data_IF_030635199057
#
_entry.id   IF_030635199057
#
_cell.length_a   1.000
_cell.length_b   1.000
_cell.length_c   1.000
_cell.angle_alpha   90.00
_cell.angle_beta   90.00
_cell.angle_gamma   90.00
#
_symmetry.space_group_name_H-M   'P 1'
#
loop_
_entity.id
_entity.type
_entity.pdbx_description
1 polymer ?
#
# COMPACT_ATOMS: atom_id res chain seq x y z
N UNK A 1 3.63 -17.79 3.55
CA UNK A 1 3.97 -18.46 4.48
C UNK A 1 4.28 -19.80 5.33
N UNK A 2 3.23 -20.16 4.41
CA UNK A 2 2.78 -21.99 5.10
C UNK A 2 4.15 -22.83 5.22
N UNK A 3 4.98 -22.06 3.64
CA UNK A 3 6.51 -23.07 3.83
C UNK A 3 7.44 -22.95 4.90
N UNK A 4 7.50 -22.50 5.96
CA UNK A 4 8.63 -21.79 6.76
C UNK A 4 7.77 -22.02 8.52
N UNK A 5 8.41 -22.34 9.14
CA UNK A 5 8.13 -22.91 10.48
C UNK A 5 7.69 -21.66 11.24
N UNK A 6 7.00 -21.81 11.82
CA UNK A 6 6.21 -20.35 12.67
C UNK A 6 8.09 -19.46 13.53
N UNK A 7 8.74 -20.17 13.85
CA UNK A 7 9.84 -19.63 14.66
C UNK A 7 10.62 -18.40 13.49
N UNK A 8 10.36 -18.82 11.93
CA UNK A 8 11.36 -18.13 10.88
C UNK A 8 10.50 -17.33 10.19
N UNK A 9 9.31 -17.11 10.59
CA UNK A 9 8.47 -16.36 9.66
C UNK A 9 8.40 -14.85 10.02
N UNK A 10 8.84 -14.32 10.73
CA UNK A 10 9.09 -12.67 11.18
C UNK A 10 11.00 -12.66 10.22
N UNK A 11 11.70 -13.43 10.24
CA UNK A 11 12.66 -13.32 9.84
C UNK A 11 12.45 -13.69 7.80
N UNK A 12 11.96 -14.15 7.67
CA UNK A 12 11.80 -14.64 5.83
C UNK A 12 10.34 -13.53 5.40
N UNK A 13 9.49 -12.77 6.39
CA UNK A 13 8.80 -11.75 5.91
C UNK A 13 9.71 -10.08 5.59
N UNK A 14 10.74 -10.41 6.63
CA UNK A 14 11.62 -8.98 6.15
C UNK A 14 12.41 -9.42 5.40
N UNK A 15 13.07 -10.53 4.48
CA UNK A 15 13.64 -10.62 3.67
C UNK A 15 12.43 -10.26 2.52
N UNK A 16 11.29 -11.07 2.54
CA UNK A 16 10.79 -10.32 0.98
C UNK A 16 10.46 -9.86 1.01
N UNK A 17 9.83 -8.65 2.30
CA UNK A 17 10.08 -7.45 2.11
C UNK A 17 11.57 -6.68 1.96
N UNK A 18 12.45 -6.80 2.65
CA UNK A 18 13.91 -6.04 1.62
C UNK A 18 13.92 -6.34 -0.12
N UNK A 19 13.34 -7.55 -0.49
CA UNK A 19 13.38 -7.74 -1.74
C UNK A 19 12.20 -6.71 -3.14
N UNK A 20 11.42 -6.56 -2.14
CA UNK A 20 10.03 -6.18 -2.80
C UNK A 20 10.36 -4.33 -2.77
N UNK A 21 11.26 -3.80 -2.05
CA UNK A 21 11.94 -2.59 -1.90
C UNK A 21 13.08 -2.72 -2.54
N UNK A 22 14.32 -3.56 -2.54
CA UNK A 22 14.89 -3.38 -3.69
C UNK A 22 14.26 -3.16 -5.03
N UNK A 23 13.66 -4.38 -5.43
CA UNK A 23 13.06 -4.51 -6.70
C UNK A 23 12.32 -3.05 -7.07
N UNK A 24 11.58 -2.37 -6.34
CA UNK A 24 10.87 -1.64 -6.67
C UNK A 24 11.97 -0.26 -7.03
N UNK A 25 12.76 -0.26 -6.18
CA UNK A 25 14.10 0.66 -6.34
C UNK A 25 15.47 0.54 -7.33
N UNK A 26 15.39 -0.88 -8.01
CA UNK A 26 15.83 -1.15 -9.35
C UNK A 26 14.86 -0.78 -10.09
N UNK A 27 13.69 -0.64 -10.09
CA UNK A 27 12.53 -0.73 -11.29
C UNK A 27 12.65 0.83 -11.66
N UNK A 28 12.37 1.25 -10.67
CA UNK A 28 12.15 2.94 -10.59
C UNK A 28 13.83 3.54 -11.22
N UNK A 29 14.97 2.84 -11.01
CA UNK A 29 15.92 3.37 -11.51
C UNK A 29 16.07 3.00 -12.91
N UNK A 30 15.86 1.68 -13.54
CA UNK A 30 15.94 1.46 -14.71
C UNK A 30 15.09 1.87 -15.49
N UNK A 31 13.90 2.43 -14.71
CA UNK A 31 12.50 2.40 -15.40
C UNK A 31 12.91 3.58 -16.27
N UNK A 32 13.17 4.61 -15.28
CA UNK A 32 13.53 6.18 -15.56
C UNK A 32 14.55 6.35 -17.19
N UNK A 33 15.55 5.47 -17.04
CA UNK A 33 16.58 5.80 -17.88
C UNK A 33 15.84 4.91 -18.66
N UNK A 34 15.25 3.79 -19.29
CA UNK A 34 14.21 3.18 -20.33
C UNK A 34 13.58 3.71 -21.00
N UNK A 35 13.08 4.67 -20.26
CA UNK A 35 11.58 5.38 -21.11
C UNK A 35 12.11 6.21 -21.14
N UNK A 36 13.21 6.82 -21.28
CA UNK A 36 14.45 8.24 -21.53
C UNK A 36 13.98 7.81 -23.21
N UNK A 37 14.80 7.09 -23.73
CA UNK A 37 15.34 6.27 -24.72
C UNK A 37 14.18 5.51 -25.47
N UNK A 38 13.39 5.07 -25.01
CA UNK A 38 12.13 4.51 -25.73
C UNK A 38 11.07 3.78 -25.11
N UNK A 39 9.81 4.11 -24.90
CA UNK A 39 8.85 3.04 -24.25
C UNK A 39 9.24 1.77 -24.69
N UNK A 40 9.26 1.58 -25.76
CA UNK A 40 8.83 -0.25 -26.36
C UNK A 40 10.65 -1.09 -25.48
N UNK A 41 11.26 0.04 -25.18
CA UNK A 41 12.36 -1.33 -24.84
C UNK A 41 12.34 -1.74 -23.33
N UNK A 42 11.41 -0.53 -22.63
CA UNK A 42 10.83 -0.55 -21.51
C UNK A 42 10.10 -2.32 -21.10
N UNK A 43 8.95 -2.13 -22.06
CA UNK A 43 7.98 -3.17 -22.47
C UNK A 43 8.58 -4.57 -22.56
N UNK A 44 9.59 -4.66 -23.48
CA UNK A 44 10.46 -6.02 -23.54
C UNK A 44 11.30 -6.15 -22.67
N UNK A 45 11.97 -5.22 -21.39
CA UNK A 45 12.35 -5.86 -20.62
C UNK A 45 11.57 -6.19 -19.88
N UNK A 46 10.59 -5.95 -19.38
CA UNK A 46 9.39 -6.30 -18.26
C UNK A 46 9.00 -7.33 -18.89
N UNK A 47 8.69 -7.73 -20.44
CA UNK A 47 8.41 -8.89 -20.71
C UNK A 47 9.39 -10.43 -20.22
N UNK A 48 10.90 -9.54 -20.64
CA UNK A 48 12.04 -10.72 -20.47
C UNK A 48 12.16 -11.37 -19.23
N UNK A 49 11.92 -10.36 -18.43
CA UNK A 49 12.55 -10.20 -16.91
C UNK A 49 10.98 -11.41 -16.27
N UNK A 50 10.10 -10.76 -16.75
CA UNK A 50 8.97 -12.28 -16.30
C UNK A 50 8.75 -13.08 -16.75
N UNK A 51 8.82 -13.71 -17.60
CA UNK A 51 9.80 -15.06 -18.79
C UNK A 51 10.20 -15.39 -17.97
N UNK A 52 11.83 -14.55 -17.61
CA UNK A 52 12.93 -15.47 -16.77
C UNK A 52 12.47 -15.84 -15.68
N UNK A 53 11.97 -15.39 -14.80
CA UNK A 53 10.72 -15.41 -13.44
C UNK A 53 10.08 -16.70 -13.59
N UNK A 54 9.04 -16.73 -14.34
CA UNK A 54 8.19 -17.81 -15.07
C UNK A 54 9.07 -18.87 -15.43
N UNK A 55 9.96 -19.16 -15.82
CA UNK A 55 11.07 -20.31 -16.52
C UNK A 55 11.40 -20.41 -15.33
N UNK A 56 12.03 -19.85 -14.05
CA UNK A 56 13.12 -20.44 -13.19
C UNK A 56 12.11 -20.85 -12.11
N UNK A 57 10.60 -20.40 -12.06
CA UNK A 57 9.52 -20.88 -11.28
C UNK A 57 9.22 -22.46 -11.29
N UNK A 58 9.13 -22.75 -13.41
CA UNK A 58 8.68 -24.23 -13.59
C UNK A 58 9.99 -24.94 -13.21
N UNK A 59 11.19 -24.93 -13.25
CA UNK A 59 12.20 -25.31 -13.17
C UNK A 59 12.53 -25.69 -11.67
N UNK A 60 12.46 -24.64 -10.92
CA UNK A 60 12.78 -24.96 -9.08
C UNK A 60 12.35 -24.82 -8.07
N UNK A 61 10.93 -24.25 -8.85
CA UNK A 61 9.50 -24.44 -7.59
C UNK A 61 9.36 -26.01 -7.08
N UNK A 62 9.33 -25.96 -5.95
CA UNK A 62 9.21 -27.43 -5.67
C UNK A 62 7.76 -27.87 -5.78
N UNK A 63 7.49 -28.80 -6.82
CA UNK A 63 6.24 -29.48 -6.66
C UNK A 63 5.48 -30.00 -5.70
N UNK A 64 6.00 -30.45 -4.80
CA UNK A 64 5.92 -31.39 -3.67
C UNK A 64 5.67 -29.89 -2.09
N UNK A 65 4.69 -29.37 -2.59
CA UNK A 65 3.88 -28.72 -1.93
C UNK A 65 2.47 -29.21 -1.93
N UNK A 66 2.33 -30.31 -1.25
CA UNK A 66 1.03 -30.91 -0.56
C UNK A 66 -0.11 -29.89 -0.42
N UNK A 67 -0.86 -29.63 -1.18
CA UNK A 67 -2.04 -28.97 -0.28
C UNK A 67 -2.16 -29.39 1.12
N UNK A 68 -2.37 -28.82 2.43
CA UNK A 68 -2.78 -28.74 3.07
C UNK A 68 -4.46 -29.47 2.71
N UNK A 69 -4.66 -30.82 3.01
CA UNK A 69 -6.30 -31.38 2.70
C UNK A 69 -7.05 -29.64 2.69
N UNK A 70 -7.69 -28.95 2.23
CA UNK A 70 -8.21 -27.69 2.72
C UNK A 70 -8.84 -28.03 3.74
N UNK A 71 -8.19 -27.84 5.37
CA UNK A 71 -8.93 -28.15 6.48
C UNK A 71 -10.36 -27.96 6.37
N UNK A 72 -10.96 -29.06 6.41
CA UNK A 72 -12.24 -29.45 5.99
C UNK A 72 -13.07 -28.01 5.88
N UNK A 73 -13.20 -27.69 4.56
CA UNK A 73 -14.38 -26.36 4.17
C UNK A 73 -15.22 -26.55 4.62
N UNK A 74 -16.25 -26.09 5.56
CA UNK A 74 -17.33 -26.07 6.08
C UNK A 74 -18.21 -26.17 5.11
N UNK A 75 -18.72 -27.32 4.77
CA UNK A 75 -19.50 -28.01 3.36
C UNK A 75 -21.12 -27.66 3.99
N UNK A 76 -21.11 -26.56 3.44
CA UNK A 76 -22.87 -25.39 3.21
C UNK A 76 -23.05 -24.93 2.68
N UNK A 77 -23.99 -24.45 2.12
CA UNK A 77 -24.26 -23.27 1.46
C UNK A 77 -24.03 -22.30 2.81
N UNK A 78 -22.87 -21.67 3.02
CA UNK A 78 -23.17 -20.41 3.62
C UNK A 78 -24.20 -18.92 2.98
N UNK A 79 -25.03 -18.43 3.91
CA UNK A 79 -25.94 -17.27 3.36
C UNK A 79 -24.97 -16.61 2.85
N UNK A 80 -25.38 -15.77 1.80
CA UNK A 80 -24.41 -14.48 1.59
C UNK A 80 -24.48 -13.28 2.40
N UNK A 81 -25.71 -13.66 3.50
CA UNK A 81 -25.75 -12.71 4.91
C UNK A 81 -24.58 -13.21 5.82
N UNK A 82 -24.04 -14.25 5.81
CA UNK A 82 -23.42 -14.70 7.13
C UNK A 82 -21.82 -14.17 6.29
N UNK A 83 -21.52 -14.01 4.81
CA UNK A 83 -20.27 -12.80 4.25
C UNK A 83 -20.53 -11.01 5.14
N UNK A 84 -21.73 -10.71 5.28
CA UNK A 84 -21.65 -9.51 5.65
C UNK A 84 -21.61 -9.35 6.84
N UNK A 85 -20.86 -10.13 7.58
CA UNK A 85 -20.92 -10.50 9.41
C UNK A 85 -19.96 -9.41 9.63
N UNK A 86 -18.67 -9.11 8.95
CA UNK A 86 -17.28 -8.12 9.64
C UNK A 86 -18.11 -6.36 9.58
N UNK A 87 -19.22 -6.46 8.26
CA UNK A 87 -19.80 -5.25 8.19
C UNK A 87 -20.83 -4.89 9.18
N UNK A 88 -21.18 -6.05 10.29
CA UNK A 88 -21.87 -5.65 11.20
C UNK A 88 -21.51 -5.04 12.26
N UNK A 89 -20.09 -5.03 12.46
CA UNK A 89 -19.29 -4.71 13.55
C UNK A 89 -18.74 -3.16 13.76
N UNK A 90 -19.15 -2.13 14.15
CA UNK A 90 -18.68 -0.76 13.98
C UNK A 90 -17.25 -1.12 13.91
N UNK A 91 -16.06 -1.34 14.81
CA UNK A 91 -14.76 -1.31 14.83
C UNK A 91 -14.47 -1.84 13.43
N UNK A 92 -14.93 -2.84 12.76
CA UNK A 92 -14.42 -3.13 11.55
C UNK A 92 -15.00 -1.85 10.14
N UNK A 93 -15.88 -1.46 10.42
CA UNK A 93 -16.34 -1.00 9.67
C UNK A 93 -15.29 0.31 9.90
N UNK A 94 -15.32 1.03 10.71
CA UNK A 94 -13.93 2.02 10.43
C UNK A 94 -12.17 1.92 9.89
N UNK A 95 -11.88 0.54 10.52
CA UNK A 95 -10.91 0.16 9.73
C UNK A 95 -10.93 -0.11 8.22
N UNK A 96 -12.57 -0.62 7.82
CA UNK A 96 -12.27 -0.59 6.64
C UNK A 96 -12.68 0.66 5.50
N UNK A 97 -13.48 1.70 6.19
CA UNK A 97 -13.30 2.80 5.71
C UNK A 97 -12.09 3.86 5.82
N UNK A 98 -11.15 3.48 6.98
CA UNK A 98 -9.73 4.20 6.68
C UNK A 98 -8.72 3.20 5.93
N UNK A 99 -8.71 2.04 5.67
CA UNK A 99 -8.01 0.98 4.80
C UNK A 99 -8.50 1.57 3.64
N UNK A 100 -9.74 2.41 3.21
CA UNK A 100 -9.93 2.66 1.69
C UNK A 100 -9.98 4.26 1.40
N UNK A 101 -10.24 4.78 2.28
CA UNK A 101 -9.40 6.30 2.37
C UNK A 101 -7.82 6.33 1.99
N UNK A 102 -7.26 5.59 3.02
CA UNK A 102 -5.77 5.53 3.31
C UNK A 102 -5.12 5.25 1.88
N UNK A 103 -6.03 4.34 0.98
CA UNK A 103 -5.24 3.59 0.05
C UNK A 103 -5.63 4.40 -1.38
N UNK A 104 -6.73 5.17 -0.76
CA UNK A 104 -7.01 5.80 -2.10
C UNK A 104 -6.33 7.01 -2.26
N UNK A 105 -5.55 7.58 -1.12
CA UNK A 105 -4.70 8.99 -1.47
C UNK A 105 -3.37 8.20 -1.54
N UNK A 106 -3.62 7.08 -1.19
CA UNK A 106 -1.64 6.59 -1.54
C UNK A 106 -1.97 6.33 -2.74
N UNK A 107 -2.73 5.58 -3.69
CA UNK A 107 -3.24 5.59 -5.23
C UNK A 107 -2.39 6.97 -6.21
N UNK A 108 -2.38 7.88 -5.01
CA UNK A 108 -2.29 9.21 -6.11
C UNK A 108 -0.72 9.35 -6.61
N UNK A 109 0.07 8.72 -5.59
CA UNK A 109 1.50 8.44 -5.65
C UNK A 109 2.13 8.36 -7.10
N UNK A 110 1.44 6.70 -7.65
CA UNK A 110 1.59 6.49 -8.88
C UNK A 110 0.89 7.33 -10.17
N UNK A 111 -0.04 7.71 -9.72
CA UNK A 111 -0.97 7.91 -10.82
C UNK A 111 -1.00 9.85 -10.90
N UNK A 112 -1.86 10.41 -10.20
CA UNK A 112 -1.95 12.14 -10.00
C UNK A 112 -0.17 12.56 -10.14
N UNK A 113 0.29 12.24 -8.78
CA UNK A 113 1.59 12.84 -8.48
C UNK A 113 2.43 12.74 -9.74
N UNK A 114 2.69 11.84 -10.87
CA UNK A 114 3.04 11.45 -11.85
C UNK A 114 3.02 13.11 -13.11
N UNK A 115 1.60 12.65 -13.29
CA UNK A 115 0.95 13.88 -14.28
C UNK A 115 1.28 14.93 -13.69
N UNK A 116 1.13 15.39 -12.07
CA UNK A 116 1.02 16.96 -11.80
C UNK A 116 2.80 17.50 -11.55
N UNK A 117 3.58 16.35 -11.52
CA UNK A 117 5.07 16.73 -11.62
C UNK A 117 5.39 17.24 -13.00
N UNK A 118 4.66 16.36 -14.45
CA UNK A 118 5.09 17.13 -15.71
C UNK A 118 4.38 18.05 -16.14
N UNK A 119 3.41 18.29 -15.32
CA UNK A 119 2.86 19.77 -15.35
C UNK A 119 3.23 20.59 -14.90
N UNK A 120 4.41 20.49 -14.28
CA UNK A 120 4.93 21.60 -13.23
C UNK A 120 6.36 21.67 -14.33
N UNK A 121 6.70 20.82 -15.39
CA UNK A 121 8.12 21.22 -16.23
C UNK A 121 8.84 20.27 -16.11
N UNK A 122 8.10 19.06 -15.07
CA UNK A 122 9.32 18.11 -14.36
C UNK A 122 9.00 16.94 -15.43
N UNK A 123 10.27 16.00 -15.46
CA UNK A 123 10.49 15.04 -16.58
C UNK A 123 10.35 13.59 -16.09
N UNK A 124 9.94 12.19 -16.72
CA UNK A 124 9.81 11.38 -15.94
C UNK A 124 11.16 10.93 -15.77
N UNK A 125 12.57 11.11 -15.58
CA UNK A 125 13.31 10.75 -15.12
C UNK A 125 13.82 11.50 -13.71
N UNK A 126 13.19 12.62 -13.56
CA UNK A 126 13.07 13.15 -12.45
C UNK A 126 11.84 12.58 -11.01
N UNK A 127 10.59 12.20 -12.33
CA UNK A 127 10.01 11.15 -11.45
C UNK A 127 10.78 9.97 -10.66
N UNK A 128 11.11 9.07 -11.66
CA UNK A 128 11.62 8.41 -11.74
C UNK A 128 13.35 7.92 -10.56
N UNK A 129 13.37 9.13 -10.59
CA UNK A 129 14.83 9.40 -9.47
C UNK A 129 13.95 9.91 -8.10
N UNK A 130 13.31 10.26 -8.06
CA UNK A 130 12.34 10.61 -7.14
C UNK A 130 11.71 9.35 -6.19
N UNK A 131 11.09 8.33 -6.91
CA UNK A 131 10.45 7.18 -7.01
C UNK A 131 12.14 6.39 -6.02
N UNK A 132 12.87 6.26 -6.96
CA UNK A 132 13.92 5.25 -6.08
C UNK A 132 14.55 6.26 -5.09
N UNK A 133 14.65 7.43 -5.38
CA UNK A 133 15.52 7.84 -3.56
C UNK A 133 14.52 7.69 -2.26
N UNK A 134 12.93 7.81 -3.07
CA UNK A 134 12.17 7.68 -1.86
C UNK A 134 12.29 5.75 -1.60
N UNK A 135 12.30 4.96 -2.85
CA UNK A 135 12.48 3.43 -2.49
C UNK A 135 13.76 2.95 -1.68
N UNK A 136 14.85 3.61 -1.42
CA UNK A 136 16.13 3.70 -0.70
C UNK A 136 15.77 4.07 0.78
N UNK A 137 15.37 5.41 1.09
CA UNK A 137 14.94 5.71 2.39
C UNK A 137 13.99 5.01 2.98
N UNK A 138 12.99 4.00 2.05
CA UNK A 138 12.28 2.68 2.72
C UNK A 138 13.10 1.64 3.47
N UNK A 139 13.96 1.22 2.33
CA UNK A 139 15.01 0.01 2.44
C UNK A 139 15.99 0.32 4.09
N UNK A 140 16.41 2.18 4.14
CA UNK A 140 17.25 2.02 5.35
C UNK A 140 15.91 2.53 6.56
N UNK A 141 15.09 3.11 6.37
CA UNK A 141 14.07 3.68 8.02
C UNK A 141 12.97 2.82 7.86
N UNK A 142 12.91 1.70 7.22
CA UNK A 142 11.52 0.69 7.76
C UNK A 142 11.49 -0.24 8.52
N UNK A 143 12.48 -1.15 8.99
CA UNK A 143 13.18 -1.45 10.08
C UNK A 143 13.04 -1.05 11.00
N UNK A 144 14.25 0.10 11.13
CA UNK A 144 14.21 1.09 12.77
C UNK A 144 12.22 1.43 12.61
N UNK A 145 11.38 2.10 11.93
CA UNK A 145 10.32 2.78 12.43
C UNK A 145 9.52 1.52 12.63
N UNK A 146 9.43 0.55 11.87
CA UNK A 146 8.30 -0.78 12.16
C UNK A 146 8.71 -0.73 14.24
N UNK A 147 10.05 -0.64 14.42
CA UNK A 147 10.53 -1.18 15.73
C UNK A 147 10.39 -0.29 16.31
N UNK A 148 10.56 1.13 16.56
CA UNK A 148 10.08 2.27 16.94
C UNK A 148 8.50 2.38 17.16
N UNK A 149 7.58 1.98 15.98
CA UNK A 149 6.31 1.72 16.45
C UNK A 149 5.62 0.80 16.79
N UNK A 150 6.38 -0.09 17.39
CA UNK A 150 5.86 -2.09 17.57
C UNK A 150 4.69 -1.58 18.88
N UNK A 151 5.35 -0.66 19.60
CA UNK A 151 4.37 -0.25 20.85
C UNK A 151 3.58 0.57 20.95
N UNK A 152 2.88 1.22 19.55
CA UNK A 152 2.11 2.09 19.69
C UNK A 152 0.62 1.41 19.22
N UNK A 153 -0.47 1.89 19.72
CA UNK A 153 -1.66 1.43 18.97
C UNK A 153 -1.45 1.57 17.97
N UNK A 154 -2.28 0.59 16.69
CA UNK A 154 -1.89 0.53 15.54
C UNK A 154 -2.90 1.92 14.69
N UNK A 155 -4.07 2.06 15.35
CA UNK A 155 -4.72 3.12 14.88
C UNK A 155 -4.09 4.41 15.15
N UNK A 156 -3.24 4.78 15.89
CA UNK A 156 -2.84 6.01 16.09
C UNK A 156 -1.37 5.67 15.14
N UNK A 157 -0.91 4.78 14.68
CA UNK A 157 0.40 4.13 13.44
C UNK A 157 0.07 5.08 12.46
N UNK A 158 -1.45 4.58 11.98
CA UNK A 158 -2.00 4.49 10.52
C UNK A 158 -2.99 6.01 10.83
N UNK A 159 -3.21 6.55 11.87
CA UNK A 159 -3.47 8.33 11.35
C UNK A 159 -2.05 8.94 11.55
N UNK A 160 -1.24 9.17 12.21
CA UNK A 160 0.19 9.60 11.92
C UNK A 160 0.61 9.00 10.07
N UNK A 161 0.38 8.40 10.10
CA UNK A 161 0.71 8.34 8.29
C UNK A 161 -0.38 9.04 7.37
N UNK A 162 -1.88 8.60 7.96
CA UNK A 162 -2.51 9.43 7.08
C UNK A 162 -2.57 10.66 6.93
N UNK A 163 -1.76 11.39 8.88
CA UNK A 163 -1.88 12.92 8.69
C UNK A 163 -0.42 13.37 7.57
N UNK A 164 0.55 12.40 7.41
CA UNK A 164 1.87 13.38 6.65
C UNK A 164 1.28 12.94 5.27
N UNK A 165 0.41 12.10 5.07
CA UNK A 165 -0.23 12.19 3.69
C UNK A 165 -0.94 13.79 3.38
N UNK A 166 -1.89 13.86 4.44
CA UNK A 166 -2.59 14.94 4.10
C UNK A 166 -1.78 16.56 3.94
N UNK A 167 -0.60 16.12 5.46
CA UNK A 167 0.27 17.40 4.92
C UNK A 167 0.98 17.16 3.53
N UNK A 168 1.29 16.31 3.25
CA UNK A 168 2.05 16.34 1.54
C UNK A 168 0.87 16.89 0.55
N UNK A 169 -0.11 16.43 0.64
CA UNK A 169 -1.43 17.01 -0.77
C UNK A 169 -1.16 18.63 -0.03
N UNK A 170 -1.24 19.26 1.35
CA UNK A 170 -1.38 20.47 1.71
C UNK A 170 -0.37 21.07 0.97
N UNK A 171 0.61 20.45 0.92
CA UNK A 171 2.13 21.51 0.17
C UNK A 171 1.98 20.87 -1.23
N UNK A 172 1.53 19.99 -1.60
CA UNK A 172 1.30 19.97 -2.81
C UNK A 172 0.59 21.37 -3.62
N UNK A 173 -1.30 21.62 -2.83
CA UNK A 173 -1.89 22.28 -3.15
C UNK A 173 -0.95 23.91 -3.29
N UNK A 174 -0.09 24.30 -2.90
CA UNK A 174 0.35 25.09 -3.09
C UNK A 174 1.94 25.85 -3.47
N UNK A 175 2.51 24.35 -4.15
CA UNK A 175 3.70 24.29 -4.81
C UNK A 175 3.28 24.68 -6.58
N UNK A 176 4.37 25.65 -7.07
CA UNK A 176 4.18 25.99 -8.40
C UNK A 176 5.82 25.82 -9.10
N UNK A 177 6.43 24.59 -8.42
CA UNK A 177 7.79 24.60 -9.71
C UNK A 177 7.84 22.93 -8.89
N UNK A 178 8.74 22.07 -9.73
CA UNK A 178 8.86 20.56 -9.76
C UNK A 178 9.99 20.62 -8.69
N UNK A 179 10.65 21.43 -8.16
CA UNK A 179 11.27 21.34 -7.41
C UNK A 179 11.14 21.02 -6.11
N UNK A 180 9.95 21.25 -5.36
CA UNK A 180 9.44 21.22 -4.27
C UNK A 180 9.24 19.98 -4.06
N UNK A 181 8.49 19.44 -5.01
CA UNK A 181 8.06 18.46 -4.74
C UNK A 181 8.86 16.87 -4.06
N UNK A 182 9.66 17.34 -3.56
CA UNK A 182 10.85 16.47 -2.73
C UNK A 182 9.94 16.31 -1.42
N UNK A 183 9.48 17.00 -0.69
CA UNK A 183 8.80 17.13 0.60
C UNK A 183 7.75 16.19 0.37
N UNK A 184 6.47 16.47 -0.45
CA UNK A 184 5.65 15.48 -1.02
C UNK A 184 5.83 14.05 -0.58
N UNK A 185 7.35 13.87 -1.74
CA UNK A 185 7.84 12.62 -1.80
C UNK A 185 8.76 11.74 -0.26
N UNK A 186 9.02 12.76 0.33
CA UNK A 186 9.25 11.63 1.54
C UNK A 186 7.89 11.68 2.36
N UNK A 187 7.05 12.70 2.46
CA UNK A 187 5.76 12.41 3.24
C UNK A 187 5.10 11.03 2.94
N UNK A 188 5.16 10.88 1.45
CA UNK A 188 4.33 9.60 0.65
C UNK A 188 5.79 8.49 0.90
N UNK A 189 6.55 8.74 1.02
CA UNK A 189 7.58 7.16 1.74
C UNK A 189 7.41 7.26 3.10
N UNK A 190 7.28 7.95 3.97
CA UNK A 190 6.70 7.96 5.49
C UNK A 190 5.62 6.69 5.31
N UNK A 191 4.51 7.89 4.87
CA UNK A 191 2.92 6.43 4.67
C UNK A 191 3.08 5.48 4.41
N UNK A 192 3.39 4.99 3.19
CA UNK A 192 3.71 3.66 2.90
C UNK A 192 4.73 2.91 3.84
N UNK A 193 5.41 3.36 4.52
CA UNK A 193 6.31 2.57 5.68
C UNK A 193 5.50 2.39 6.63
N UNK A 194 4.41 3.17 7.32
CA UNK A 194 3.60 3.46 8.19
C UNK A 194 2.47 2.60 8.08
N UNK A 195 1.83 2.82 6.92
CA UNK A 195 0.48 2.00 6.50
C UNK A 195 0.67 0.34 6.18
N UNK A 196 1.79 -0.06 5.57
CA UNK A 196 1.81 -1.11 5.25
C UNK A 196 2.04 -2.32 6.14
N UNK A 197 2.92 -2.24 7.50
CA UNK A 197 3.23 -3.24 8.65
C UNK A 197 1.78 -3.53 9.48
N UNK A 198 1.14 -2.31 9.90
CA UNK A 198 -0.09 -2.98 10.47
C UNK A 198 -1.41 -3.00 9.78
N UNK A 199 -1.66 -3.01 8.23
CA UNK A 199 -2.50 -3.45 7.83
C UNK A 199 -2.48 -4.80 7.67
N UNK A 200 -1.42 -5.27 7.57
CA UNK A 200 -1.44 -6.96 7.59
C UNK A 200 -1.67 -7.74 8.40
N UNK A 201 -1.70 -6.87 9.67
CA UNK A 201 -2.14 -7.74 11.25
C UNK A 201 -3.01 -7.07 11.29
N UNK A 202 -3.87 -6.07 11.45
CA UNK A 202 -5.26 -6.13 12.04
C UNK A 202 -6.25 -6.66 11.59
N UNK A 203 -6.47 -7.10 10.33
CA UNK A 203 -7.57 -8.17 9.82
C UNK A 203 -7.32 -9.78 10.50
N UNK A 204 -6.25 -9.86 10.44
CA UNK A 204 -5.66 -11.28 11.34
C UNK A 204 -6.42 -11.31 13.22
N UNK A 205 -5.92 -10.15 13.31
CA UNK A 205 -6.02 -10.08 15.15
C UNK A 205 -7.47 -9.42 15.42
N UNK A 206 -8.52 -9.18 14.43
CA UNK A 206 -10.13 -8.98 14.89
C UNK A 206 -10.69 -9.68 14.42
N UNK A 207 -10.24 -10.58 13.45
CA UNK A 207 -10.93 -11.33 12.72
C UNK A 207 -11.18 -12.63 13.45
N UNK A 208 -12.60 -13.58 13.91
CA UNK A 208 -12.67 -14.96 14.82
C UNK A 208 -11.96 -15.94 13.77
N UNK A 209 -11.14 -17.34 14.87
CA UNK A 209 -10.63 -18.11 13.80
C UNK A 209 -11.49 -18.65 12.61
N UNK A 210 -12.91 -18.70 13.19
CA UNK A 210 -13.66 -19.30 11.70
C UNK A 210 -13.37 -18.01 10.63
N UNK A 211 -13.32 -17.09 10.48
CA UNK A 211 -14.07 -16.08 9.65
C UNK A 211 -12.58 -15.04 9.22
N UNK A 212 -11.37 -15.43 9.35
CA UNK A 212 -10.36 -14.60 9.48
C UNK A 212 -9.98 -14.41 7.49
N UNK A 213 -10.80 -15.66 6.97
CA UNK A 213 -10.59 -15.23 5.72
C UNK A 213 -11.65 -14.34 5.23
N UNK A 214 -12.58 -14.30 5.45
CA UNK A 214 -13.85 -13.42 5.08
C UNK A 214 -13.36 -11.97 5.48
N UNK A 215 -12.89 -11.67 6.87
CA UNK A 215 -12.67 -10.32 7.14
C UNK A 215 -11.08 -9.79 6.18
N UNK A 216 -10.47 -10.67 5.96
CA UNK A 216 -8.69 -10.16 5.30
C UNK A 216 -9.49 -9.90 3.36
N UNK A 217 -10.49 -10.72 3.37
CA UNK A 217 -11.01 -10.36 1.76
C UNK A 217 -11.66 -8.87 1.81
N UNK A 218 -12.56 -8.82 2.76
CA UNK A 218 -12.91 -7.56 3.19
C UNK A 218 -12.48 -6.48 2.72
N UNK A 219 -11.08 -6.39 3.83
CA UNK A 219 -10.19 -5.47 3.56
C UNK A 219 -9.36 -5.14 2.47
N UNK A 220 -9.32 -6.33 1.81
CA UNK A 220 -8.60 -6.47 0.57
C UNK A 220 -9.85 -5.80 -0.81
N UNK A 221 -11.06 -5.82 -0.38
CA UNK A 221 -11.85 -4.99 -1.06
C UNK A 221 -11.86 -3.64 -0.71
N UNK A 222 -11.46 -3.10 0.47
CA UNK A 222 -11.15 -1.59 0.79
C UNK A 222 -10.23 -1.07 0.02
N UNK A 223 -9.02 -2.12 -0.26
CA UNK A 223 -7.68 -1.34 -0.41
C UNK A 223 -7.75 -1.23 -1.96
N UNK A 224 -8.55 -2.33 -3.02
CA UNK A 224 -8.60 -2.89 -4.44
C UNK A 224 -9.70 -1.33 -4.53
N UNK A 225 -10.56 -1.19 -3.83
CA UNK A 225 -11.58 -0.27 -4.35
C UNK A 225 -10.51 1.08 -4.34
N UNK A 226 -10.08 1.35 -3.27
CA UNK A 226 -9.10 2.62 -2.80
C UNK A 226 -7.80 3.00 -4.27
N UNK A 227 -7.28 1.93 -4.76
CA UNK A 227 -6.31 1.99 -5.78
C UNK A 227 -7.10 1.96 -6.84
N UNK A 228 -8.36 1.31 -7.23
CA UNK A 228 -9.38 1.26 -8.36
C UNK A 228 -10.37 3.31 -8.67
N UNK A 229 -10.65 3.21 -7.41
CA UNK A 229 -11.27 4.57 -7.35
C UNK A 229 -10.37 6.02 -7.38
N UNK A 230 -9.12 5.55 -6.31
CA UNK A 230 -8.52 6.98 -6.24
C UNK A 230 -7.86 7.90 -7.78
N UNK A 231 -7.04 6.70 -8.40
CA UNK A 231 -6.61 7.23 -9.38
C UNK A 231 -8.13 8.25 -10.56
N UNK A 232 -9.08 7.65 -10.87
CA UNK A 232 -10.00 8.03 -11.30
C UNK A 232 -10.46 9.42 -10.54
N UNK A 233 -10.57 9.50 -9.97
CA UNK A 233 -11.05 10.94 -8.99
C UNK A 233 -9.70 11.61 -8.72
N UNK A 234 -8.58 11.13 -8.52
CA UNK A 234 -7.39 12.31 -8.85
C UNK A 234 -6.98 12.94 -9.83
N UNK A 235 -7.52 11.91 -10.93
CA UNK A 235 -6.68 12.43 -12.30
C UNK A 235 -8.11 13.45 -12.77
N UNK A 236 -9.17 13.10 -12.25
CA UNK A 236 -10.36 14.01 -12.54
C UNK A 236 -10.21 15.59 -12.09
N UNK A 237 -9.99 15.23 -11.01
CA UNK A 237 -10.01 16.65 -10.29
C UNK A 237 -8.75 17.46 -10.32
N UNK A 238 -7.18 16.80 -11.27
CA UNK A 238 -6.08 17.49 -11.33
C UNK A 238 -6.57 18.03 -12.74
N UNK A 239 -7.39 17.38 -13.48
CA UNK A 239 -8.08 18.06 -14.40
C UNK A 239 -8.64 19.03 -14.83
N UNK A 240 -9.51 20.05 -13.45
CA UNK A 240 -10.12 20.56 -13.40
C UNK A 240 -8.83 22.10 -12.65
N UNK A 241 -8.86 21.98 -11.69
CA UNK A 241 -7.71 22.37 -10.94
C UNK A 241 -6.46 21.49 -9.89
N UNK A 242 -5.46 21.60 -9.79
CA UNK A 242 -4.32 21.16 -8.91
C UNK A 242 -4.68 21.23 -8.03
N UNK A 243 -4.58 22.67 -6.94
CA UNK A 243 -5.20 22.68 -5.69
C UNK A 243 -6.54 22.07 -5.11
N UNK A 244 -7.36 22.02 -6.31
CA UNK A 244 -8.60 21.03 -6.02
C UNK A 244 -8.11 20.03 -5.58
N UNK A 245 -7.55 19.46 -6.03
CA UNK A 245 -7.24 17.71 -6.53
C UNK A 245 -6.52 17.72 -4.85
N UNK A 246 -5.48 18.39 -4.75
CA UNK A 246 -4.85 18.15 -3.69
C UNK A 246 -5.52 18.37 -2.10
N UNK A 247 -6.32 19.46 -2.45
CA UNK A 247 -7.28 19.78 -0.81
C UNK A 247 -8.01 18.73 -1.02
N UNK A 248 -8.65 18.31 -1.96
CA UNK A 248 -9.82 17.21 -1.58
C UNK A 248 -9.17 15.66 -1.14
N UNK A 249 -7.98 15.53 -1.72
CA UNK A 249 -7.09 14.49 -1.34
C UNK A 249 -6.35 14.64 -0.08
N UNK A 250 -5.73 15.82 0.11
CA UNK A 250 -5.69 16.03 1.65
C UNK A 250 -6.97 15.75 2.63
N UNK A 251 -8.28 16.42 2.07
CA UNK A 251 -9.44 15.89 3.17
C UNK A 251 -9.59 14.89 3.67
N UNK A 252 -9.79 13.55 2.64
CA UNK A 252 -9.87 12.54 2.60
C UNK A 252 -8.88 12.22 3.66
N UNK A 253 -7.12 12.22 3.55
CA UNK A 253 -6.68 12.28 4.28
C UNK A 253 -6.57 12.27 6.04
N UNK A 254 -7.20 13.30 6.02
CA UNK A 254 -7.65 14.29 7.58
C UNK A 254 -8.87 13.26 7.69
N UNK A 255 -9.68 13.01 7.42
CA UNK A 255 -10.77 11.80 7.36
C UNK A 255 -10.52 10.34 7.87
N UNK A 256 -9.36 9.90 7.18
CA UNK A 256 -8.63 9.07 7.52
C UNK A 256 -8.01 8.82 8.85
N UNK A 257 -7.50 9.98 9.13
CA UNK A 257 -6.86 10.29 10.72
C UNK A 257 -7.73 10.59 11.38
N UNK A 258 -8.94 11.15 11.40
CA UNK A 258 -10.13 11.04 12.23
C UNK A 258 -10.77 9.75 12.84
N UNK A 259 -11.22 9.12 11.63
CA UNK A 259 -11.55 7.64 11.56
C UNK A 259 -10.41 6.66 12.26
N UNK A 260 -9.22 6.93 12.66
CA UNK A 260 -8.12 5.58 12.58
C UNK A 260 -7.70 6.13 14.71
N UNK A 261 -7.90 7.56 14.76
CA UNK A 261 -7.54 7.78 16.29
C UNK A 261 -7.71 7.15 17.47
N UNK A 262 -8.92 7.07 17.52
CA UNK A 262 -9.86 5.98 18.30
C UNK A 262 -10.01 4.60 17.74
N UNK A 263 -8.80 3.87 17.35
CA UNK A 263 -8.80 2.37 17.24
C UNK A 263 -7.97 1.87 18.20
N UNK A 264 -8.71 1.16 18.82
CA UNK A 264 -7.50 0.13 19.59
C UNK A 264 -8.48 -0.95 19.44
N UNK A 265 -7.09 -1.89 19.21
CA UNK A 265 -7.46 -3.50 18.48
C UNK A 265 -8.40 -4.05 19.97
N UNK A 266 -9.71 -4.45 19.55
CA UNK A 266 -10.42 -5.21 20.36
C UNK A 266 -9.84 -6.27 21.42
N UNK A 267 -9.39 -6.00 22.34
CA UNK A 267 -8.86 -7.68 23.22
C UNK A 267 -10.33 -8.17 23.21
N UNK A 268 -9.92 -9.17 22.36
CA UNK A 268 -11.24 -10.45 23.07
C UNK A 268 -10.15 -10.83 23.86
N UNK A 269 -11.08 -10.48 25.36
CA UNK A 269 -10.95 -11.24 26.36
C UNK A 269 -10.64 -13.02 26.26
N UNK A 270 -9.81 -13.75 26.36
CA UNK A 270 -9.92 -15.20 26.28
C UNK A 270 -10.76 -15.88 27.59
#
# INVERSE_FOLDING_TARGET
MDLVPREQRRPAISILRLAMNVGSMVSASLGGLLASVAFLTLFGADTGTTLIFALLMLIFFPRHIHPQPAAQMVQGPRPVLALLVPLRDCAFRRIWLVSFCATMVLSQQTTTFAVYLTRLGGSPALYCGLMAAGSLIVILLEVPLTTFFQHVPVGRVIALGSLLMAIAAGICSLVMGPYWLALPLLAIVFDSMIFSPPYDTIGAEIAPAEQRGTYMSFLWIATGLGFALGPALGGMLLSYSPPLCWGIMGGIGLLAVVLAWNIEPAAHEA
#
